data_IF_711247262097
#
_entry.id   IF_711247262097
#
_cell.length_a   1.000
_cell.length_b   1.000
_cell.length_c   1.000
_cell.angle_alpha   90.00
_cell.angle_beta   90.00
_cell.angle_gamma   90.00
#
_symmetry.space_group_name_H-M   'P 1'
#
loop_
_entity.id
_entity.type
_entity.pdbx_description
1 polymer ?
#
# COMPACT_ATOMS: atom_id res chain seq x y z
N UNK A 1 45.01 41.22 -14.44
CA UNK A 1 44.01 40.76 -13.89
C UNK A 1 44.20 38.78 -13.90
N UNK A 2 44.16 38.33 -12.95
CA UNK A 2 43.83 36.66 -12.75
C UNK A 2 42.55 36.65 -11.90
N UNK A 3 41.63 35.64 -12.23
CA UNK A 3 40.54 34.98 -11.13
C UNK A 3 40.74 33.24 -10.93
N UNK A 4 39.67 33.41 -10.67
CA UNK A 4 39.31 31.80 -10.15
C UNK A 4 38.02 31.42 -11.02
N UNK A 5 37.96 30.54 -11.95
CA UNK A 5 36.71 30.36 -12.41
C UNK A 5 36.24 29.03 -12.75
N UNK A 6 35.41 28.72 -12.36
CA UNK A 6 34.32 27.00 -12.40
C UNK A 6 34.78 26.50 -14.01
N UNK A 7 35.26 25.75 -14.27
CA UNK A 7 34.99 24.78 -15.75
C UNK A 7 34.29 23.70 -15.81
N UNK A 8 33.45 23.74 -16.78
CA UNK A 8 32.84 22.66 -16.65
C UNK A 8 33.14 21.24 -17.27
N UNK A 9 32.83 20.23 -16.50
CA UNK A 9 32.99 18.97 -16.28
C UNK A 9 33.11 18.45 -17.47
N UNK A 10 34.36 17.88 -18.56
CA UNK A 10 34.65 16.69 -19.31
C UNK A 10 36.13 16.22 -19.60
N UNK A 11 36.36 15.06 -19.54
CA UNK A 11 37.52 14.11 -19.28
C UNK A 11 38.82 15.05 -19.58
N UNK A 12 39.60 14.69 -18.44
CA UNK A 12 41.05 14.83 -18.25
C UNK A 12 41.91 14.98 -19.40
N UNK A 13 41.31 14.07 -21.10
CA UNK A 13 41.82 13.93 -22.34
C UNK A 13 41.80 15.01 -23.01
N UNK A 14 41.47 16.15 -22.90
CA UNK A 14 41.10 16.93 -23.40
C UNK A 14 41.39 18.66 -22.75
N UNK A 15 41.99 18.53 -22.00
CA UNK A 15 42.29 19.62 -21.54
C UNK A 15 43.57 20.86 -22.22
N UNK A 16 44.10 20.30 -23.28
CA UNK A 16 44.69 20.86 -24.28
C UNK A 16 44.78 21.41 -25.03
N UNK A 17 43.73 21.95 -25.17
CA UNK A 17 42.70 23.00 -26.24
C UNK A 17 41.98 23.88 -26.28
N UNK A 18 42.52 24.99 -25.57
CA UNK A 18 42.13 26.43 -25.09
C UNK A 18 40.67 26.82 -25.93
N UNK A 19 39.40 26.54 -25.28
CA UNK A 19 38.41 26.60 -26.01
C UNK A 19 37.13 27.29 -24.66
N UNK A 20 37.05 28.52 -24.92
CA UNK A 20 36.08 29.68 -23.99
C UNK A 20 34.55 28.38 -23.76
N UNK A 21 34.42 28.14 -24.17
CA UNK A 21 33.11 27.20 -24.41
C UNK A 21 33.13 26.26 -23.17
N UNK A 22 33.78 25.78 -22.33
CA UNK A 22 33.26 25.08 -21.43
C UNK A 22 33.26 25.77 -19.82
N UNK A 23 33.51 26.90 -20.14
CA UNK A 23 33.25 27.65 -18.80
C UNK A 23 31.84 28.25 -18.25
N UNK A 24 31.99 27.06 -16.90
CA UNK A 24 30.42 27.74 -16.39
C UNK A 24 30.00 28.78 -15.55
N UNK A 25 29.51 29.76 -16.28
CA UNK A 25 28.79 30.39 -15.43
C UNK A 25 28.07 30.21 -14.29
N UNK A 26 27.60 28.98 -14.14
CA UNK A 26 26.62 28.47 -12.64
C UNK A 26 27.41 28.46 -11.07
N UNK A 27 27.35 29.69 -10.83
CA UNK A 27 27.93 29.55 -9.51
C UNK A 27 26.94 29.18 -8.36
N UNK A 28 26.09 28.33 -8.63
CA UNK A 28 24.82 27.47 -7.78
C UNK A 28 25.16 26.39 -8.03
N UNK A 29 25.00 25.57 -6.61
CA UNK A 29 24.76 23.97 -6.52
C UNK A 29 23.31 24.33 -5.54
N UNK A 30 22.14 23.82 -6.14
CA UNK A 30 21.15 23.48 -5.64
C UNK A 30 20.96 21.98 -5.16
N UNK A 31 19.70 22.25 -4.58
CA UNK A 31 19.24 20.90 -3.99
C UNK A 31 19.98 19.94 -3.15
N UNK A 32 21.58 20.50 -2.57
CA UNK A 32 22.36 19.97 -1.59
C UNK A 32 21.78 19.49 -0.46
N UNK A 33 22.36 18.23 -0.13
CA UNK A 33 22.24 17.31 1.07
C UNK A 33 22.58 18.09 2.33
N UNK A 34 22.34 18.49 3.41
CA UNK A 34 23.28 18.83 4.55
C UNK A 34 24.19 17.73 5.42
N UNK A 35 25.50 17.67 5.08
CA UNK A 35 26.26 16.48 5.53
C UNK A 35 26.42 15.70 4.20
N UNK A 36 26.14 16.20 3.24
CA UNK A 36 26.59 15.58 1.79
C UNK A 36 27.73 15.99 1.26
N UNK A 37 28.23 14.90 0.42
CA UNK A 37 29.43 15.67 -0.17
C UNK A 37 29.26 16.51 -1.90
N UNK A 38 29.94 17.62 -1.56
CA UNK A 38 29.72 18.52 -2.88
C UNK A 38 30.04 17.40 -3.77
N UNK A 39 29.25 18.01 -5.26
CA UNK A 39 29.90 17.44 -6.78
C UNK A 39 31.25 17.65 -6.69
N UNK A 40 31.83 16.90 -7.22
CA UNK A 40 33.35 17.42 -7.99
C UNK A 40 33.34 18.52 -8.70
N UNK A 41 34.40 19.35 -7.97
CA UNK A 41 34.57 20.87 -8.65
C UNK A 41 36.19 21.01 -9.19
N UNK A 42 35.39 21.81 -10.69
CA UNK A 42 37.12 22.04 -11.50
C UNK A 42 37.25 23.63 -11.13
N UNK A 43 38.49 24.11 -10.44
CA UNK A 43 38.93 25.84 -10.55
C UNK A 43 40.00 25.82 -11.34
N UNK A 44 39.99 26.54 -12.20
CA UNK A 44 41.03 27.10 -12.82
C UNK A 44 41.60 28.18 -12.55
N UNK A 45 42.64 28.99 -12.39
CA UNK A 45 43.24 30.11 -12.24
C UNK A 45 43.46 31.12 -13.79
N UNK A 46 42.19 31.67 -14.19
CA UNK A 46 42.71 32.19 -15.29
C UNK A 46 43.44 33.66 -15.44
N UNK A 47 44.09 33.90 -16.55
CA UNK A 47 44.32 35.28 -16.71
C UNK A 47 43.63 36.37 -16.95
N UNK A 48 44.04 37.54 -17.89
CA UNK A 48 43.44 38.74 -18.28
C UNK A 48 42.99 38.41 -19.55
N UNK A 49 43.61 37.18 -20.47
CA UNK A 49 43.04 37.11 -21.88
C UNK A 49 41.68 36.04 -21.99
N UNK A 50 41.62 35.22 -20.64
CA UNK A 50 40.87 34.17 -20.81
C UNK A 50 41.11 32.67 -20.33
N UNK A 51 42.83 32.62 -20.46
CA UNK A 51 43.30 31.60 -20.65
C UNK A 51 43.94 31.06 -19.12
N UNK A 52 43.54 29.47 -19.13
CA UNK A 52 44.11 28.98 -18.09
C UNK A 52 45.67 28.97 -17.44
N UNK A 53 46.41 29.25 -16.35
CA UNK A 53 47.76 29.93 -16.57
C UNK A 53 48.20 28.42 -16.06
N UNK A 54 48.72 27.65 -17.18
CA UNK A 54 49.21 26.66 -17.27
C UNK A 54 50.48 26.29 -16.87
N UNK A 55 51.19 27.44 -16.09
CA UNK A 55 52.28 27.34 -15.52
C UNK A 55 52.41 27.04 -13.90
N UNK A 56 51.74 27.05 -13.32
CA UNK A 56 51.09 27.17 -11.82
C UNK A 56 50.85 25.38 -11.36
N UNK A 57 52.18 25.41 -10.45
CA UNK A 57 51.71 23.91 -10.24
C UNK A 57 52.37 23.73 -8.77
N UNK A 58 52.16 25.14 -8.17
CA UNK A 58 52.44 25.35 -6.56
C UNK A 58 51.51 25.57 -5.93
N UNK A 59 50.74 27.17 -6.61
CA UNK A 59 49.68 26.81 -6.01
C UNK A 59 48.40 26.26 -5.05
N UNK A 60 47.70 26.59 -4.22
CA UNK A 60 46.69 26.22 -3.37
C UNK A 60 45.30 26.88 -3.46
N UNK A 61 44.46 26.08 -3.10
CA UNK A 61 43.04 26.62 -3.14
C UNK A 61 42.55 26.39 -1.97
N UNK A 62 42.07 27.06 -1.47
CA UNK A 62 41.66 27.26 0.04
C UNK A 62 40.13 27.33 0.23
N UNK A 63 39.32 26.95 0.92
CA UNK A 63 38.09 26.74 1.16
C UNK A 63 37.49 27.09 2.38
N UNK A 64 36.62 28.01 2.03
CA UNK A 64 35.87 28.59 3.74
C UNK A 64 34.68 28.77 3.56
N UNK A 65 33.82 28.98 4.68
CA UNK A 65 32.39 29.45 5.00
C UNK A 65 32.49 30.79 5.97
N UNK A 66 32.10 31.61 5.35
CA UNK A 66 31.60 33.00 6.23
C UNK A 66 30.61 32.76 6.94
N UNK A 67 30.85 32.55 8.62
CA UNK A 67 29.77 32.45 9.66
C UNK A 67 29.36 33.79 9.94
N UNK A 68 29.56 34.86 9.22
CA UNK A 68 28.68 36.36 9.71
C UNK A 68 27.70 36.62 8.82
N UNK A 69 26.70 37.34 9.45
CA UNK A 69 25.73 37.53 8.39
C UNK A 69 25.50 36.40 7.34
N UNK A 70 25.03 35.36 8.56
CA UNK A 70 23.99 34.42 8.13
C UNK A 70 22.19 34.57 8.51
N UNK A 71 21.75 33.90 7.12
CA UNK A 71 20.07 34.02 7.42
C UNK A 71 19.64 33.18 8.72
N UNK A 72 19.00 34.06 9.60
CA UNK A 72 18.19 33.66 10.71
C UNK A 72 17.87 32.19 11.29
N UNK A 73 17.62 31.86 9.53
CA UNK A 73 17.96 29.66 9.07
C UNK A 73 19.29 29.28 9.64
N UNK A 74 19.72 29.93 9.07
CA UNK A 74 21.55 29.35 9.09
C UNK A 74 22.22 30.07 10.02
N UNK A 75 21.79 30.82 10.77
CA UNK A 75 22.29 30.83 12.32
C UNK A 75 22.13 29.71 13.41
N UNK A 76 20.93 29.27 13.34
CA UNK A 76 20.16 27.74 14.11
C UNK A 76 21.22 26.96 14.21
N UNK A 77 21.89 26.20 13.13
CA UNK A 77 23.08 25.15 12.77
C UNK A 77 24.00 26.23 11.93
N UNK A 78 25.02 26.76 12.90
CA UNK A 78 26.22 27.09 11.46
C UNK A 78 26.81 26.39 10.73
N UNK A 79 27.06 26.88 9.45
CA UNK A 79 27.55 25.82 8.50
C UNK A 79 29.02 25.69 8.64
N UNK A 80 29.23 24.52 8.61
CA UNK A 80 30.67 24.25 8.55
C UNK A 80 31.52 22.89 7.46
N UNK A 81 32.41 22.80 7.14
CA UNK A 81 33.44 22.15 6.19
C UNK A 81 33.73 20.93 6.89
N UNK A 82 33.26 19.53 6.12
CA UNK A 82 33.99 18.47 6.97
C UNK A 82 34.85 18.28 6.09
N UNK A 83 36.37 17.75 5.78
CA UNK A 83 37.20 16.83 4.74
C UNK A 83 37.82 18.36 4.77
N UNK A 84 38.99 17.78 3.57
CA UNK A 84 39.64 18.88 3.05
C UNK A 84 39.56 20.31 2.64
N UNK A 85 40.21 21.44 2.96
CA UNK A 85 39.88 22.45 2.63
C UNK A 85 40.95 22.96 1.61
N UNK A 86 42.46 22.51 1.59
CA UNK A 86 43.51 23.02 1.32
C UNK A 86 43.43 21.97 0.04
N UNK A 87 43.67 22.57 -1.42
CA UNK A 87 44.33 21.55 -2.84
C UNK A 87 45.15 21.96 -3.34
N UNK A 88 45.86 21.61 -4.15
CA UNK A 88 46.91 21.73 -4.91
C UNK A 88 46.62 21.87 -6.22
N UNK A 89 46.72 22.58 -6.79
CA UNK A 89 46.77 23.52 -8.40
C UNK A 89 48.04 22.76 -9.09
N UNK A 90 47.72 21.72 -9.92
CA UNK A 90 48.58 21.45 -11.03
C UNK A 90 47.95 21.74 -12.20
N UNK A 91 48.77 22.45 -13.33
CA UNK A 91 49.14 23.04 -14.45
C UNK A 91 47.68 23.76 -14.73
N UNK A 92 47.34 25.15 -13.56
CA UNK A 92 46.66 26.04 -13.51
C UNK A 92 44.97 25.38 -12.71
N UNK A 93 44.83 24.44 -12.88
CA UNK A 93 43.58 23.51 -12.54
C UNK A 93 43.65 22.91 -10.68
N UNK A 94 43.10 23.45 -10.31
CA UNK A 94 42.43 22.68 -8.77
C UNK A 94 41.33 21.85 -9.15
N UNK A 95 41.40 20.43 -8.59
CA UNK A 95 40.16 19.84 -8.53
C UNK A 95 39.99 19.76 -7.34
N UNK A 96 38.57 19.91 -6.38
CA UNK A 96 37.99 20.04 -5.26
C UNK A 96 37.06 18.38 -5.12
N UNK A 97 37.38 17.49 -4.51
CA UNK A 97 36.45 16.41 -4.10
C UNK A 97 36.42 16.10 -2.52
N UNK A 98 35.84 14.84 -2.09
CA UNK A 98 35.57 14.64 -0.48
C UNK A 98 35.28 16.03 0.43
N UNK A 99 35.09 17.01 -0.59
CA UNK A 99 34.43 18.12 0.68
C UNK A 99 33.13 17.76 1.03
N UNK A 100 32.58 17.93 2.69
CA UNK A 100 31.41 17.73 2.63
C UNK A 100 31.08 18.66 4.01
N UNK A 101 29.39 19.73 2.96
CA UNK A 101 29.28 20.75 3.68
C UNK A 101 27.85 20.37 4.86
N UNK A 102 28.19 21.28 5.73
CA UNK A 102 26.48 20.76 6.75
C UNK A 102 26.10 22.21 7.41
N UNK A 103 25.05 22.26 7.43
CA UNK A 103 24.54 23.74 8.05
C UNK A 103 22.74 23.26 8.03
N UNK A 104 22.07 24.19 8.73
CA UNK A 104 20.44 24.04 8.95
C UNK A 104 19.74 23.40 7.21
N UNK A 105 19.38 22.35 7.37
CA UNK A 105 18.45 22.09 5.95
C UNK A 105 17.44 23.38 5.32
N UNK A 106 17.60 23.45 4.20
CA UNK A 106 16.84 24.72 3.45
C UNK A 106 17.31 25.48 4.02
N UNK A 107 18.49 25.87 4.11
CA UNK A 107 19.70 27.33 4.17
C UNK A 107 20.33 27.65 2.93
N UNK A 108 20.35 29.22 2.50
CA UNK A 108 21.13 29.22 1.77
C UNK A 108 22.52 29.80 1.95
N UNK A 109 23.84 29.86 1.91
CA UNK A 109 24.97 30.51 1.96
C UNK A 109 26.36 29.97 1.00
N UNK A 110 27.62 31.02 0.99
CA UNK A 110 27.79 31.19 -0.24
C UNK A 110 29.56 30.51 0.48
N UNK A 111 30.15 29.60 -0.34
CA UNK A 111 31.50 28.87 -0.27
C UNK A 111 32.50 29.76 -0.64
N UNK A 112 33.42 30.48 -0.11
CA UNK A 112 34.56 31.23 -0.60
C UNK A 112 35.68 30.43 -1.07
N UNK A 113 36.62 30.93 -2.26
CA UNK A 113 37.71 29.77 -2.85
C UNK A 113 38.92 31.38 -2.65
N UNK A 114 39.40 30.70 -2.30
CA UNK A 114 40.70 31.70 -2.11
C UNK A 114 41.98 31.17 -2.66
N UNK A 115 42.45 31.49 -3.32
CA UNK A 115 44.19 30.87 -3.72
C UNK A 115 45.35 32.07 -3.78
N UNK A 116 46.46 31.05 -3.12
CA UNK A 116 47.59 31.88 -2.89
C UNK A 116 48.28 32.19 -4.39
N UNK A 117 48.12 31.67 -5.97
CA UNK A 117 48.58 32.07 -7.03
C UNK A 117 47.81 33.04 -7.65
N UNK A 118 47.22 34.01 -6.83
CA UNK A 118 46.43 35.34 -7.29
C UNK A 118 47.24 36.59 -6.37
N UNK A 119 48.44 37.19 -6.69
CA UNK A 119 49.18 37.95 -6.08
C UNK A 119 48.10 39.49 -6.00
N UNK A 120 47.51 39.75 -4.92
CA UNK A 120 46.56 40.64 -4.67
C UNK A 120 47.41 42.48 -4.86
N UNK A 121 49.24 42.12 -4.76
CA UNK A 121 49.53 43.46 -4.96
C UNK A 121 49.83 43.67 -5.85
N UNK A 122 49.56 42.93 -6.87
CA UNK A 122 49.90 43.34 -8.34
C UNK A 122 48.64 44.47 -8.77
N UNK A 123 49.03 45.29 -9.76
CA UNK A 123 47.84 46.97 -9.74
C UNK A 123 46.97 46.69 -10.74
N UNK A 124 47.38 45.57 -11.76
CA UNK A 124 46.08 45.20 -12.24
C UNK A 124 44.92 44.51 -11.33
N UNK A 125 45.16 43.78 -10.62
CA UNK A 125 44.48 43.36 -9.24
C UNK A 125 43.48 44.13 -8.62
N UNK A 126 44.66 45.57 -8.02
CA UNK A 126 43.68 46.75 -7.48
C UNK A 126 42.96 47.09 -7.96
N UNK A 127 42.89 47.43 -9.52
CA UNK A 127 42.22 48.00 -10.17
C UNK A 127 40.74 47.80 -10.59
N UNK A 128 40.88 45.85 -10.91
CA UNK A 128 39.87 45.18 -11.00
C UNK A 128 39.13 45.29 -9.49
N UNK A 129 39.84 44.93 -8.11
CA UNK A 129 38.83 45.05 -6.84
C UNK A 129 38.30 46.40 -7.08
N UNK A 130 38.61 47.97 -7.39
CA UNK A 130 38.30 48.81 -6.82
C UNK A 130 37.03 49.44 -8.03
N UNK A 131 37.41 48.82 -9.00
CA UNK A 131 36.64 48.97 -10.32
C UNK A 131 34.98 47.69 -10.02
N UNK A 132 35.45 46.83 -9.63
CA UNK A 132 34.08 45.84 -9.01
C UNK A 132 33.45 46.04 -7.38
N UNK A 133 34.17 47.14 -6.90
CA UNK A 133 33.99 47.17 -5.47
C UNK A 133 33.85 46.04 -4.57
N UNK A 134 34.83 44.89 -5.02
CA UNK A 134 35.89 43.81 -3.85
C UNK A 134 36.72 44.28 -3.45
N UNK A 135 36.13 43.45 -2.27
CA UNK A 135 37.52 43.56 -1.21
C UNK A 135 38.89 42.48 -1.20
N UNK A 136 38.61 40.85 -2.03
CA UNK A 136 39.02 40.30 -2.77
C UNK A 136 38.80 39.43 -3.66
N UNK A 137 39.47 38.80 -4.16
CA UNK A 137 39.05 38.26 -5.45
C UNK A 137 38.91 36.75 -5.68
N UNK A 138 38.07 36.29 -4.10
CA UNK A 138 38.17 35.31 -3.37
C UNK A 138 36.37 35.11 -4.57
N UNK A 139 36.41 33.40 -5.29
CA UNK A 139 35.52 32.92 -5.49
C UNK A 139 34.57 32.65 -4.92
N UNK A 140 32.81 32.77 -5.34
CA UNK A 140 31.91 32.94 -4.15
C UNK A 140 30.66 31.32 -5.18
N UNK A 141 30.53 30.41 -4.21
CA UNK A 141 29.80 29.32 -4.82
C UNK A 141 28.42 29.36 -4.15
N UNK A 142 27.43 29.80 -4.45
CA UNK A 142 26.27 30.03 -3.82
C UNK A 142 25.97 28.55 -3.76
N UNK A 143 25.61 28.05 -2.31
CA UNK A 143 24.91 26.86 -1.88
C UNK A 143 23.46 26.47 -1.37
N UNK A 144 22.73 26.02 -2.16
CA UNK A 144 21.43 25.61 -1.49
C UNK A 144 20.74 25.00 -1.28
N UNK A 145 20.82 24.49 0.20
CA UNK A 145 20.57 23.21 0.80
C UNK A 145 19.06 22.67 0.29
N UNK A 146 18.73 21.49 0.47
CA UNK A 146 17.40 21.09 0.56
C UNK A 146 17.14 20.85 2.16
N UNK A 147 16.17 20.53 2.50
CA UNK A 147 15.00 20.10 3.59
C UNK A 147 15.51 18.35 3.55
N UNK A 148 15.45 17.98 4.86
CA UNK A 148 15.77 16.44 4.85
C UNK A 148 14.06 16.05 4.58
N UNK A 149 14.51 14.49 3.77
CA UNK A 149 13.89 14.07 2.79
C UNK A 149 13.36 12.84 3.98
N UNK A 150 11.79 12.29 3.48
CA UNK A 150 11.26 11.00 4.35
C UNK A 150 12.33 9.86 4.39
N UNK A 151 12.49 9.18 5.45
CA UNK A 151 13.77 8.20 5.78
C UNK A 151 15.05 8.62 6.01
N UNK A 152 15.37 10.21 6.06
CA UNK A 152 15.99 10.96 6.43
C UNK A 152 16.03 11.28 8.14
N UNK A 153 17.02 11.45 8.72
CA UNK A 153 16.78 11.92 10.29
C UNK A 153 17.81 13.09 10.72
N UNK A 154 17.24 13.77 11.57
CA UNK A 154 17.48 15.38 11.47
C UNK A 154 19.37 15.31 12.73
N UNK A 155 20.52 15.46 12.69
CA UNK A 155 20.88 15.49 13.63
C UNK A 155 21.51 16.59 14.06
N UNK A 156 21.95 16.73 15.74
CA UNK A 156 22.25 18.13 16.44
C UNK A 156 22.89 18.68 15.53
N UNK A 157 23.79 18.76 14.46
CA UNK A 157 25.04 18.86 13.73
C UNK A 157 24.08 19.66 12.71
N UNK A 158 23.19 19.51 12.29
CA UNK A 158 21.90 20.30 11.38
C UNK A 158 22.79 19.13 10.10
N UNK A 159 22.88 18.06 10.10
CA UNK A 159 23.12 16.92 9.00
C UNK A 159 21.55 16.50 8.57
N UNK A 160 20.76 15.91 6.92
CA UNK A 160 20.53 15.14 7.11
C UNK A 160 21.02 13.60 6.95
N UNK A 161 20.28 12.46 7.24
CA UNK A 161 21.22 11.72 7.05
C UNK A 161 20.43 10.44 7.31
N UNK A 162 20.81 9.52 6.23
CA UNK A 162 19.82 8.30 5.90
C UNK A 162 19.38 7.25 6.92
N UNK A 163 18.13 6.80 7.26
CA UNK A 163 18.06 6.03 8.15
C UNK A 163 19.04 4.41 7.31
N UNK A 164 19.66 3.78 8.94
CA UNK A 164 20.20 2.33 8.20
C UNK A 164 19.74 0.87 8.22
N UNK A 165 19.81 0.15 7.95
CA UNK A 165 18.97 -1.23 8.47
C UNK A 165 18.50 -1.33 9.46
N UNK A 166 17.33 -1.88 9.49
CA UNK A 166 16.92 -2.18 10.91
C UNK A 166 16.26 -1.13 11.53
N UNK A 167 16.40 0.61 10.53
CA UNK A 167 16.08 1.61 11.31
C UNK A 167 14.69 2.02 10.09
N UNK A 168 14.28 3.14 10.85
CA UNK A 168 12.77 4.02 9.56
C UNK A 168 12.78 4.80 9.77
N UNK A 169 12.53 6.06 9.14
CA UNK A 169 11.74 7.08 9.29
C UNK A 169 10.49 7.30 8.53
N UNK A 170 9.21 7.47 8.93
CA UNK A 170 8.19 7.98 8.24
C UNK A 170 7.45 9.36 8.24
N UNK A 171 8.42 10.30 8.87
CA UNK A 171 7.86 11.92 9.03
C UNK A 171 9.43 12.35 8.67
N UNK A 172 9.00 13.57 7.59
CA UNK A 172 9.57 14.60 7.70
C UNK A 172 10.20 15.59 8.95
N UNK A 173 11.33 15.07 9.20
CA UNK A 173 12.03 15.71 10.39
C UNK A 173 12.59 17.40 10.27
N UNK A 174 12.01 18.38 11.03
CA UNK A 174 12.28 19.42 10.91
C UNK A 174 13.05 19.98 12.42
N UNK A 175 13.42 19.39 12.97
CA UNK A 175 14.49 19.15 14.56
C UNK A 175 14.79 17.93 14.71
N UNK A 176 16.22 17.99 14.78
CA UNK A 176 16.83 16.94 15.79
C UNK A 176 16.05 15.84 15.90
N UNK A 177 16.18 14.56 15.64
CA UNK A 177 15.57 13.63 15.87
C UNK A 177 16.22 12.14 15.61
N UNK A 178 15.68 10.75 15.90
CA UNK A 178 16.39 9.75 15.51
C UNK A 178 15.38 8.94 14.70
N UNK A 179 15.89 8.10 13.62
CA UNK A 179 15.39 6.87 13.40
C UNK A 179 14.03 6.05 14.28
N UNK A 180 13.06 5.81 14.19
CA UNK A 180 12.82 4.18 14.69
C UNK A 180 13.27 3.11 14.67
N UNK A 181 13.57 2.02 15.45
CA UNK A 181 13.49 0.92 15.66
C UNK A 181 12.32 0.12 14.61
N UNK A 182 12.95 -0.37 13.90
CA UNK A 182 12.08 -1.94 13.01
C UNK A 182 11.94 -2.61 14.05
N UNK A 183 10.01 -2.91 14.22
CA UNK A 183 9.64 -4.00 14.75
C UNK A 183 10.01 -5.83 13.83
N UNK A 184 10.97 -6.49 14.64
CA UNK A 184 11.54 -7.28 13.23
C UNK A 184 10.40 -8.44 13.68
N UNK A 185 9.22 -8.66 14.32
CA UNK A 185 8.13 -10.00 14.49
C UNK A 185 7.73 -9.80 13.81
N UNK A 186 6.94 -8.49 12.94
CA UNK A 186 6.06 -8.43 11.74
C UNK A 186 6.65 -7.62 11.00
N UNK A 187 7.61 -6.74 11.09
CA UNK A 187 8.15 -5.95 9.82
C UNK A 187 9.51 -6.20 9.18
N UNK A 188 9.21 -5.75 8.15
CA UNK A 188 11.12 -5.75 7.49
C UNK A 188 11.40 -4.12 7.16
N UNK A 189 12.11 -4.16 7.44
CA UNK A 189 13.21 -2.32 7.34
C UNK A 189 14.22 -2.36 6.45
N UNK A 190 14.59 -1.76 5.71
CA UNK A 190 15.59 -2.08 4.33
C UNK A 190 16.49 -0.72 4.79
N UNK A 191 16.48 0.24 5.31
CA UNK A 191 16.73 1.63 5.65
C UNK A 191 15.61 2.73 5.00
N UNK A 192 15.94 3.86 5.30
CA UNK A 192 15.57 5.14 5.03
C UNK A 192 14.17 4.93 5.45
N UNK A 193 13.03 4.90 4.22
CA UNK A 193 11.12 5.24 4.71
C UNK A 193 11.12 4.11 3.81
N UNK A 194 11.78 2.82 3.65
CA UNK A 194 11.30 1.54 3.63
C UNK A 194 11.18 0.35 4.17
N UNK A 195 10.04 0.26 4.84
CA UNK A 195 9.22 -0.21 5.84
C UNK A 195 8.09 -1.17 5.28
N UNK A 196 8.15 -2.40 5.16
CA UNK A 196 7.39 -3.46 4.76
C UNK A 196 7.03 -4.46 5.75
N UNK A 197 5.88 -4.84 5.64
CA UNK A 197 5.02 -6.31 6.58
C UNK A 197 6.06 -7.61 6.10
N UNK A 198 6.11 -8.61 6.99
CA UNK A 198 6.65 -9.74 6.97
C UNK A 198 5.26 -10.64 6.18
N UNK A 199 5.78 -11.84 5.70
CA UNK A 199 4.39 -12.71 5.07
C UNK A 199 3.83 -12.78 6.52
N UNK A 200 2.43 -12.98 6.16
CA UNK A 200 1.05 -13.00 7.38
C UNK A 200 0.59 -12.08 7.65
N UNK A 201 1.66 -10.55 7.27
CA UNK A 201 0.87 -9.34 7.81
C UNK A 201 0.75 -8.27 6.39
N UNK A 202 -0.25 -7.24 6.66
CA UNK A 202 -0.03 -6.41 6.06
C UNK A 202 -0.19 -5.00 6.27
N UNK A 203 0.49 -4.00 5.64
CA UNK A 203 0.74 -2.41 6.10
C UNK A 203 -0.51 -2.05 5.61
N UNK A 204 -1.21 -1.02 6.43
CA UNK A 204 -2.20 -0.17 5.81
C UNK A 204 -1.90 0.76 5.25
N UNK A 205 -1.04 1.93 5.17
CA UNK A 205 -0.54 2.71 3.95
C UNK A 205 0.71 2.67 4.43
N UNK A 206 1.45 3.40 3.22
CA UNK A 206 3.01 3.62 3.11
C UNK A 206 3.47 5.12 4.33
N UNK A 207 2.57 5.99 4.53
CA UNK A 207 3.03 6.75 5.95
C UNK A 207 2.51 6.42 7.11
N UNK A 208 1.91 5.15 7.58
CA UNK A 208 1.62 4.43 8.84
C UNK A 208 2.38 3.77 8.95
N UNK A 209 2.75 3.06 10.59
CA UNK A 209 3.44 1.57 10.85
C UNK A 209 2.68 0.67 10.86
N UNK A 210 1.66 0.87 11.33
CA UNK A 210 0.70 0.00 11.38
C UNK A 210 0.44 -0.99 10.36
N UNK A 211 0.96 -2.26 11.13
CA UNK A 211 1.22 -3.38 10.43
C UNK A 211 0.49 -4.59 11.03
N UNK A 212 -0.72 -5.07 10.40
CA UNK A 212 -1.83 -6.01 11.16
C UNK A 212 -1.57 -7.14 10.39
N UNK A 213 -1.99 -8.24 10.83
CA UNK A 213 -2.23 -9.57 10.85
C UNK A 213 -3.29 -9.28 9.86
N UNK A 214 -3.24 -10.68 8.83
CA UNK A 214 -3.97 -10.73 7.82
C UNK A 214 -5.21 -12.22 8.15
N UNK A 215 -6.04 -11.98 7.90
CA UNK A 215 -7.44 -13.13 8.11
C UNK A 215 -6.98 -14.19 7.88
N UNK A 216 -6.33 -14.45 6.68
CA UNK A 216 -5.46 -15.76 5.96
C UNK A 216 -4.03 -15.37 5.76
N UNK A 217 -3.09 -15.99 6.62
CA UNK A 217 -1.50 -15.65 6.94
C UNK A 217 -1.23 -16.18 5.32
N UNK A 218 -1.68 -17.29 4.48
CA UNK A 218 -0.81 -17.81 3.37
C UNK A 218 -1.02 -16.51 2.38
N UNK A 219 -2.09 -16.04 2.35
CA UNK A 219 -2.63 -14.97 1.33
C UNK A 219 -1.70 -13.50 1.31
N UNK A 220 -0.71 -13.07 2.42
CA UNK A 220 -0.05 -12.13 2.55
C UNK A 220 1.17 -12.43 2.63
N UNK A 221 1.74 -12.24 1.11
CA UNK A 221 3.33 -12.59 1.01
C UNK A 221 3.93 -11.67 1.63
N UNK A 222 3.55 -10.11 2.00
CA UNK A 222 4.11 -9.34 2.65
C UNK A 222 5.57 -8.07 1.77
N UNK A 223 6.64 -8.16 1.83
CA UNK A 223 7.09 -7.06 0.86
C UNK A 223 8.26 -8.15 0.35
N UNK A 224 7.90 -8.96 -0.50
CA UNK A 224 9.09 -9.48 -1.35
C UNK A 224 9.56 -9.21 -2.90
N UNK A 225 10.70 -9.92 -2.92
CA UNK A 225 11.05 -9.47 -4.60
C UNK A 225 10.46 -10.31 -5.05
N UNK A 226 9.99 -9.27 -6.44
CA UNK A 226 10.55 -8.62 -6.96
C UNK A 226 10.25 -7.16 -6.93
N UNK A 227 9.23 -7.26 -6.37
CA UNK A 227 8.21 -5.65 -6.02
C UNK A 227 8.09 -5.43 -5.10
N UNK A 228 9.16 -5.37 -4.30
CA UNK A 228 9.53 -4.56 -2.70
C UNK A 228 8.50 -3.59 -2.19
N UNK A 229 6.51 -4.17 -2.58
CA UNK A 229 5.73 -3.43 -1.82
C UNK A 229 6.11 -3.41 -0.85
N UNK A 230 5.80 -2.03 -0.60
CA UNK A 230 5.63 -1.75 1.10
C UNK A 230 4.83 -2.02 1.83
N UNK A 231 3.82 -1.91 0.96
CA UNK A 231 2.31 -2.25 1.24
C UNK A 231 2.18 -3.85 1.96
N UNK A 232 2.41 -4.77 1.40
CA UNK A 232 2.78 -6.22 1.15
C UNK A 232 1.87 -6.57 -0.29
N UNK A 233 2.17 -7.60 -0.66
CA UNK A 233 1.75 -8.01 -1.64
C UNK A 233 0.48 -9.15 -1.55
N UNK A 234 -0.04 -9.51 -1.91
CA UNK A 234 -0.91 -10.71 -1.93
C UNK A 234 -0.66 -11.76 -2.64
N UNK A 235 -1.31 -13.07 -2.38
CA UNK A 235 -1.42 -14.12 -3.29
C UNK A 235 -2.28 -13.99 -4.54
N UNK A 236 -1.99 -15.34 -5.34
CA UNK A 236 -2.44 -14.98 -6.65
C UNK A 236 -3.98 -15.63 -6.50
N UNK A 237 -5.25 -14.87 -6.56
CA UNK A 237 -6.33 -15.08 -6.23
C UNK A 237 -7.28 -14.21 -5.12
N UNK A 238 -5.83 -13.60 -4.53
CA UNK A 238 -6.49 -12.57 -3.05
C UNK A 238 -6.20 -11.14 -3.95
N UNK A 239 -6.86 -10.09 -3.02
CA UNK A 239 -6.58 -8.73 -3.44
C UNK A 239 -7.08 -8.05 -2.74
N UNK A 240 -6.99 -6.69 -1.97
CA UNK A 240 -7.57 -5.42 -1.31
C UNK A 240 -6.78 -5.37 -0.13
N UNK A 241 -7.19 -4.99 1.28
CA UNK A 241 -6.56 -4.35 2.11
C UNK A 241 -6.95 -6.01 2.99
N UNK A 242 -5.35 -5.81 3.85
CA UNK A 242 -5.69 -7.19 4.23
C UNK A 242 -5.09 -8.83 3.45
N UNK A 243 -5.09 -8.55 1.66
CA UNK A 243 -5.46 -9.44 1.26
C UNK A 243 -7.05 -10.25 1.21
N UNK A 244 -8.19 -9.73 1.80
CA UNK A 244 -8.90 -10.16 2.17
C UNK A 244 -10.41 -10.33 1.61
N UNK A 245 -9.81 -9.63 0.35
CA UNK A 245 -11.08 -9.49 -1.24
C UNK A 245 -10.52 -10.59 -2.22
N UNK A 246 -11.31 -11.79 -2.71
CA UNK A 246 -11.40 -12.21 -3.59
C UNK A 246 -10.79 -11.67 -5.29
N UNK A 247 -9.64 -12.25 -6.08
CA UNK A 247 -10.13 -11.40 -7.23
C UNK A 247 -10.70 -12.33 -8.30
N UNK A 248 -11.03 -11.54 -9.56
CA UNK A 248 -11.89 -11.98 -10.57
C UNK A 248 -11.81 -13.53 -10.85
N UNK A 249 -12.93 -14.18 -11.07
CA UNK A 249 -12.62 -15.72 -10.89
C UNK A 249 -13.12 -16.83 -9.59
N UNK A 250 -12.28 -16.19 -8.35
CA UNK A 250 -12.26 -16.50 -6.84
C UNK A 250 -13.38 -15.92 -6.49
N UNK A 251 -13.96 -16.95 -5.53
CA UNK A 251 -14.92 -16.58 -3.97
C UNK A 251 -14.68 -17.07 -2.52
N UNK A 252 -14.83 -16.53 -1.62
CA UNK A 252 -14.43 -16.71 -0.40
C UNK A 252 -15.08 -17.86 0.17
N UNK A 253 -14.22 -18.63 0.99
CA UNK A 253 -14.81 -19.92 1.65
C UNK A 253 -14.87 -19.15 3.20
N UNK A 254 -15.97 -20.23 3.85
CA UNK A 254 -15.67 -19.59 5.28
C UNK A 254 -14.04 -19.32 5.94
N UNK A 255 -13.30 -19.94 5.94
CA UNK A 255 -12.16 -19.77 6.18
C UNK A 255 -10.92 -18.56 5.43
N UNK A 256 -11.87 -17.51 5.14
CA UNK A 256 -11.13 -16.67 4.19
C UNK A 256 -10.23 -17.32 3.35
N UNK A 257 -10.28 -18.02 2.64
CA UNK A 257 -9.83 -18.45 1.53
C UNK A 257 -10.61 -18.64 0.44
N UNK A 258 -9.71 -18.06 -0.59
CA UNK A 258 -10.32 -17.67 -2.34
C UNK A 258 -9.84 -19.10 -2.63
N UNK A 259 -11.18 -19.44 -3.83
CA UNK A 259 -11.46 -20.56 -4.24
C UNK A 259 -11.63 -20.36 -5.82
N UNK A 260 -11.35 -21.42 -6.58
CA UNK A 260 -11.78 -20.93 -8.00
C UNK A 260 -12.94 -21.28 -7.78
N UNK A 261 -13.95 -20.45 -8.45
CA UNK A 261 -15.27 -20.39 -9.36
C UNK A 261 -15.18 -21.68 -10.04
N UNK A 262 -16.19 -22.64 -10.21
CA UNK A 262 -16.62 -23.77 -10.89
C UNK A 262 -16.57 -22.84 -12.25
N UNK A 263 -16.81 -23.85 -13.20
CA UNK A 263 -17.33 -23.24 -14.81
C UNK A 263 -19.10 -22.93 -14.54
N UNK A 264 -19.49 -21.72 -15.35
CA UNK A 264 -20.81 -20.82 -15.52
C UNK A 264 -21.61 -22.15 -15.72
N UNK A 265 -22.03 -23.19 -16.64
CA UNK A 265 -22.50 -24.33 -16.43
C UNK A 265 -22.88 -25.42 -15.00
N UNK A 266 -21.57 -25.72 -14.63
CA UNK A 266 -21.59 -26.56 -13.61
C UNK A 266 -21.99 -26.08 -12.06
N UNK A 267 -22.14 -24.15 -12.07
CA UNK A 267 -22.45 -23.41 -11.36
C UNK A 267 -24.13 -23.52 -11.38
N UNK A 268 -24.73 -23.59 -12.35
CA UNK A 268 -25.93 -23.26 -12.64
C UNK A 268 -26.86 -24.68 -12.71
N UNK A 269 -25.94 -25.61 -13.05
CA UNK A 269 -26.55 -26.92 -12.49
C UNK A 269 -26.34 -27.34 -11.05
N UNK A 270 -25.43 -27.18 -10.32
CA UNK A 270 -25.13 -27.08 -8.87
C UNK A 270 -26.36 -26.04 -7.95
N UNK A 271 -26.68 -24.99 -9.09
CA UNK A 271 -27.85 -24.10 -8.21
C UNK A 271 -28.92 -24.28 -8.45
N UNK A 272 -29.29 -24.73 -9.67
CA UNK A 272 -30.91 -25.36 -10.23
C UNK A 272 -31.36 -26.36 -9.10
N UNK A 273 -29.86 -27.54 -8.82
CA UNK A 273 -30.21 -28.98 -8.31
C UNK A 273 -30.27 -28.63 -6.65
N UNK A 274 -29.96 -27.55 -6.28
CA UNK A 274 -30.27 -27.11 -4.72
C UNK A 274 -31.55 -26.56 -4.90
N UNK A 275 -32.02 -25.80 -5.44
CA UNK A 275 -33.48 -24.84 -5.61
C UNK A 275 -34.36 -26.01 -5.65
N UNK A 276 -34.34 -27.39 -6.66
CA UNK A 276 -34.96 -28.02 -6.84
C UNK A 276 -34.92 -29.18 -5.36
N UNK A 277 -33.98 -29.31 -4.76
CA UNK A 277 -33.99 -30.02 -3.53
C UNK A 277 -34.31 -29.32 -2.51
N UNK A 278 -34.57 -27.99 -2.11
CA UNK A 278 -35.12 -27.23 -1.11
C UNK A 278 -36.50 -27.02 -1.32
N UNK A 279 -37.17 -26.88 -2.73
CA UNK A 279 -38.63 -27.25 -3.31
C UNK A 279 -39.07 -28.29 -2.51
N UNK A 280 -38.48 -29.39 -3.34
CA UNK A 280 -38.66 -30.95 -2.67
C UNK A 280 -38.93 -31.49 -1.50
N UNK A 281 -37.77 -30.74 -0.52
CA UNK A 281 -38.02 -30.98 0.88
C UNK A 281 -39.21 -29.91 1.88
N UNK A 282 -39.38 -28.71 0.69
CA UNK A 282 -40.67 -27.82 1.77
C UNK A 282 -42.21 -28.67 0.91
N UNK A 283 -42.31 -29.57 0.03
CA UNK A 283 -43.42 -29.85 -0.28
C UNK A 283 -43.53 -31.26 0.68
N UNK A 284 -42.15 -32.02 0.30
CA UNK A 284 -42.23 -33.30 1.33
C UNK A 284 -43.15 -32.72 2.80
N UNK A 285 -42.06 -31.61 3.85
CA UNK A 285 -42.30 -30.93 5.25
C UNK A 285 -43.83 -30.63 5.22
N UNK A 286 -44.17 -29.80 4.12
CA UNK A 286 -45.85 -29.83 3.76
C UNK A 286 -46.87 -30.39 4.18
N UNK A 287 -46.38 -32.06 3.06
CA UNK A 287 -47.63 -33.13 2.87
C UNK A 287 -46.80 -34.03 4.14
N UNK A 288 -46.15 -34.12 4.49
CA UNK A 288 -45.95 -34.69 5.90
C UNK A 288 -46.31 -34.37 7.45
N UNK A 289 -46.29 -32.75 7.57
CA UNK A 289 -47.38 -32.06 8.50
C UNK A 289 -48.78 -32.21 7.83
N UNK A 290 -48.88 -32.20 6.96
CA UNK A 290 -50.76 -32.06 7.15
C UNK A 290 -51.32 -33.29 6.98
N UNK A 291 -50.43 -34.70 6.68
CA UNK A 291 -50.85 -36.08 6.28
C UNK A 291 -50.82 -36.13 8.40
N UNK A 292 -49.54 -35.59 9.16
CA UNK A 292 -49.28 -35.80 10.19
C UNK A 292 -50.54 -35.04 11.10
N UNK A 293 -51.21 -34.23 10.63
CA UNK A 293 -51.99 -33.88 11.48
C UNK A 293 -53.53 -34.61 11.08
N UNK A 294 -53.48 -35.27 10.27
CA UNK A 294 -54.76 -36.54 9.93
C UNK A 294 -54.83 -37.88 11.27
N UNK A 295 -53.47 -37.59 11.59
CA UNK A 295 -53.23 -39.17 12.25
C UNK A 295 -52.15 -38.85 13.43
N UNK A 296 -52.55 -39.01 14.98
CA UNK A 296 -52.31 -38.51 16.10
C UNK A 296 -51.18 -39.30 16.77
N UNK A 297 -49.95 -39.78 15.66
CA UNK A 297 -48.92 -40.00 16.04
C UNK A 297 -47.72 -39.88 14.94
N UNK A 298 -47.67 -39.09 14.48
CA UNK A 298 -46.40 -38.64 13.92
C UNK A 298 -45.75 -37.66 14.31
N UNK A 299 -44.77 -38.56 15.27
CA UNK A 299 -43.40 -37.44 15.77
C UNK A 299 -42.80 -37.52 15.50
N UNK A 300 -42.44 -37.70 13.62
CA UNK A 300 -41.07 -37.52 12.71
C UNK A 300 -40.85 -35.99 12.86
N UNK A 301 -41.54 -35.23 12.47
CA UNK A 301 -41.25 -33.56 12.65
C UNK A 301 -40.81 -32.94 13.71
N UNK A 302 -40.83 -33.50 14.76
CA UNK A 302 -40.58 -33.24 16.07
C UNK A 302 -39.33 -33.76 16.14
N UNK A 303 -38.70 -35.04 15.84
CA UNK A 303 -37.50 -35.24 15.79
C UNK A 303 -36.54 -34.41 14.82
N UNK A 304 -37.41 -34.41 13.86
CA UNK A 304 -36.15 -33.20 13.06
C UNK A 304 -36.03 -31.79 13.67
N UNK A 305 -36.82 -31.16 13.96
CA UNK A 305 -36.41 -29.64 14.48
C UNK A 305 -35.69 -30.09 15.80
N UNK A 306 -35.75 -30.55 16.94
CA UNK A 306 -34.60 -31.00 17.68
C UNK A 306 -33.39 -31.58 16.76
N UNK A 307 -33.12 -32.12 15.94
CA UNK A 307 -32.03 -32.22 15.25
C UNK A 307 -31.38 -31.11 14.48
N UNK A 308 -31.91 -30.11 14.25
CA UNK A 308 -31.73 -29.12 13.30
C UNK A 308 -31.23 -27.93 14.30
N UNK A 309 -32.08 -27.82 15.54
CA UNK A 309 -31.52 -27.39 16.65
C UNK A 309 -30.23 -27.58 17.18
N UNK A 310 -30.19 -28.87 17.16
CA UNK A 310 -28.77 -29.02 18.00
C UNK A 310 -27.39 -28.51 16.89
N UNK A 311 -27.81 -28.55 15.53
CA UNK A 311 -26.72 -28.62 14.53
C UNK A 311 -26.78 -26.80 14.32
N UNK A 312 -27.65 -26.38 14.59
CA UNK A 312 -27.57 -24.82 14.69
C UNK A 312 -26.92 -24.20 16.01
N UNK A 313 -26.91 -24.92 17.57
CA UNK A 313 -26.05 -24.64 17.95
C UNK A 313 -24.61 -24.76 18.10
N UNK A 314 -24.06 -25.69 17.33
CA UNK A 314 -23.12 -26.56 16.96
C UNK A 314 -22.34 -25.64 16.52
N UNK A 315 -23.09 -25.13 14.96
CA UNK A 315 -22.12 -24.12 14.05
C UNK A 315 -22.06 -22.82 14.82
N UNK A 316 -22.93 -22.23 15.59
CA UNK A 316 -22.60 -21.25 16.76
C UNK A 316 -21.73 -21.05 17.39
N UNK A 317 -21.26 -22.90 17.79
CA UNK A 317 -20.05 -22.65 19.12
C UNK A 317 -18.93 -22.67 18.04
N UNK A 318 -18.52 -23.28 16.82
CA UNK A 318 -17.57 -23.19 15.80
C UNK A 318 -17.54 -21.33 15.44
N UNK A 319 -18.08 -20.69 15.76
CA UNK A 319 -17.75 -19.48 15.25
C UNK A 319 -17.12 -18.31 16.10
N UNK A 320 -16.94 -19.32 17.44
CA UNK A 320 -16.22 -18.33 18.62
C UNK A 320 -14.77 -19.03 18.45
N UNK A 321 -13.73 -17.37 18.39
CA UNK A 321 -12.23 -17.47 18.02
C UNK A 321 -11.64 -18.31 18.83
N UNK A 322 -11.43 -19.70 19.45
CA UNK A 322 -10.85 -19.87 20.12
C UNK A 322 -10.25 -21.15 19.45
N UNK A 323 -8.98 -21.45 19.94
CA UNK A 323 -7.64 -22.20 19.50
C UNK A 323 -8.28 -23.94 19.72
N UNK A 324 -9.47 -24.26 18.91
CA UNK A 324 -9.80 -25.68 19.36
C UNK A 324 -8.64 -26.99 18.24
N UNK A 325 -8.46 -27.72 19.02
CA UNK A 325 -7.23 -28.73 18.32
C UNK A 325 -8.17 -29.08 16.98
N UNK A 326 -7.70 -29.75 16.15
CA UNK A 326 -7.51 -30.35 14.56
C UNK A 326 -8.86 -31.56 14.52
N UNK A 327 -8.95 -31.96 15.68
CA UNK A 327 -10.09 -33.15 15.50
C UNK A 327 -11.36 -32.27 15.56
N UNK A 328 -11.69 -31.29 16.78
CA UNK A 328 -12.78 -30.58 17.06
C UNK A 328 -12.76 -29.55 15.31
N UNK A 329 -11.68 -29.40 14.67
CA UNK A 329 -12.17 -28.32 13.75
C UNK A 329 -12.50 -29.29 12.69
N UNK A 330 -11.90 -30.46 12.57
CA UNK A 330 -12.74 -31.54 11.57
C UNK A 330 -14.17 -31.69 11.67
N UNK A 331 -14.35 -31.86 13.23
CA UNK A 331 -15.92 -32.68 13.32
C UNK A 331 -16.94 -31.06 12.80
N UNK A 332 -16.25 -29.99 13.27
CA UNK A 332 -17.08 -29.20 13.24
C UNK A 332 -16.78 -28.42 11.73
N UNK A 333 -16.15 -28.84 10.49
CA UNK A 333 -16.43 -28.97 9.12
C UNK A 333 -16.95 -29.72 8.64
N UNK A 334 -17.49 -30.84 9.29
CA UNK A 334 -18.86 -31.60 8.73
C UNK A 334 -19.99 -31.68 9.15
N UNK A 335 -19.96 -31.02 10.51
CA UNK A 335 -21.06 -30.55 10.88
C UNK A 335 -21.75 -29.22 10.56
N UNK A 336 -21.03 -27.81 10.37
CA UNK A 336 -21.36 -27.10 9.32
C UNK A 336 -22.02 -27.02 8.09
N UNK A 337 -21.74 -28.33 7.65
CA UNK A 337 -22.06 -27.96 5.89
C UNK A 337 -23.23 -28.59 6.03
N UNK A 338 -23.88 -29.10 7.11
CA UNK A 338 -25.15 -29.87 7.46
C UNK A 338 -26.37 -28.91 8.48
N UNK A 339 -25.42 -28.03 8.78
CA UNK A 339 -26.41 -26.76 9.75
C UNK A 339 -26.34 -25.75 8.84
N UNK A 340 -25.50 -25.38 7.95
CA UNK A 340 -25.73 -23.82 7.18
C UNK A 340 -25.80 -23.95 5.66
N UNK A 341 -26.72 -22.60 5.51
CA UNK A 341 -26.85 -22.53 4.44
C UNK A 341 -25.82 -21.65 4.05
N UNK A 342 -25.11 -21.36 4.49
CA UNK A 342 -23.48 -20.92 3.48
C UNK A 342 -22.96 -21.17 2.62
N UNK A 343 -22.92 -22.47 2.43
CA UNK A 343 -22.43 -23.15 1.25
C UNK A 343 -22.83 -23.18 -0.26
N UNK A 344 -24.49 -22.33 -0.03
CA UNK A 344 -25.06 -21.94 -1.02
C UNK A 344 -24.75 -20.44 -1.78
N UNK A 345 -24.45 -19.97 -0.71
CA UNK A 345 -24.02 -18.55 -0.57
C UNK A 345 -22.27 -18.27 -1.52
N UNK A 346 -21.69 -19.41 -1.60
CA UNK A 346 -20.83 -19.57 -2.15
C UNK A 346 -20.52 -19.42 -3.77
N UNK A 347 -21.92 -20.58 -3.88
CA UNK A 347 -22.27 -20.57 -5.67
C UNK A 347 -22.84 -19.61 -5.89
N UNK A 348 -23.63 -18.67 -5.32
CA UNK A 348 -24.03 -17.53 -5.56
C UNK A 348 -23.44 -16.13 -5.87
N UNK A 349 -22.12 -16.28 -4.80
CA UNK A 349 -21.04 -15.11 -5.25
C UNK A 349 -20.34 -15.43 -6.46
N UNK A 350 -20.11 -16.90 -6.81
CA UNK A 350 -19.24 -17.03 -7.85
C UNK A 350 -20.51 -16.65 -9.17
N UNK A 351 -21.49 -16.78 -9.17
CA UNK A 351 -22.14 -16.70 -10.02
C UNK A 351 -22.79 -14.66 -10.58
N UNK A 352 -22.53 -14.19 -9.35
CA UNK A 352 -22.39 -12.72 -9.23
C UNK A 352 -21.25 -12.21 -9.91
N UNK A 353 -20.28 -12.41 -9.31
CA UNK A 353 -19.17 -12.55 -9.91
C UNK A 353 -18.52 -12.28 -11.24
N UNK A 354 -19.09 -13.52 -11.78
CA UNK A 354 -18.86 -13.73 -13.40
C UNK A 354 -19.25 -12.77 -14.45
N UNK A 355 -20.39 -11.88 -14.22
CA UNK A 355 -21.02 -11.48 -15.08
C UNK A 355 -20.45 -10.04 -15.36
N UNK A 356 -19.69 -9.66 -14.30
CA UNK A 356 -18.99 -8.36 -14.58
C UNK A 356 -17.81 -8.08 -14.66
N UNK A 357 -17.56 -7.84 -16.40
CA UNK A 357 -16.22 -8.21 -16.81
C UNK A 357 -15.50 -6.83 -16.33
N UNK A 358 -15.98 -5.74 -15.98
CA UNK A 358 -15.47 -4.47 -15.50
C UNK A 358 -15.13 -3.86 -14.07
N UNK A 359 -14.15 -4.95 -13.67
CA UNK A 359 -14.05 -4.87 -12.29
C UNK A 359 -12.31 -4.28 -12.03
N UNK A 360 -12.20 -3.41 -12.08
CA UNK A 360 -11.14 -1.56 -11.48
C UNK A 360 -11.34 -1.36 -10.67
N UNK A 361 -12.66 -1.13 -10.44
CA UNK A 361 -12.71 0.22 -9.10
C UNK A 361 -13.00 -0.27 -7.71
N UNK A 362 -12.36 -0.14 -6.62
CA UNK A 362 -12.97 -0.40 -5.07
C UNK A 362 -14.53 -0.10 -4.73
N UNK A 363 -15.20 0.47 -5.54
CA UNK A 363 -16.13 1.32 -5.41
C UNK A 363 -17.79 0.12 -5.97
N UNK A 364 -17.01 -0.96 -6.46
CA UNK A 364 -18.33 -2.08 -7.21
C UNK A 364 -17.71 -2.99 -6.24
N UNK A 365 -16.78 -3.31 -5.46
CA UNK A 365 -16.81 -4.10 -4.38
C UNK A 365 -17.92 -4.02 -3.45
N UNK A 366 -17.87 -2.97 -3.00
CA UNK A 366 -19.09 -2.51 -1.54
C UNK A 366 -20.56 -2.64 -2.08
N UNK A 367 -21.03 -2.63 -3.47
CA UNK A 367 -22.02 -2.75 -3.98
C UNK A 367 -22.44 -4.26 -4.00
N UNK A 368 -21.57 -5.07 -4.46
CA UNK A 368 -22.03 -6.56 -4.32
C UNK A 368 -22.18 -6.59 -2.94
N UNK A 369 -21.39 -6.78 -2.14
CA UNK A 369 -21.96 -7.02 -0.72
C UNK A 369 -23.17 -6.67 -0.33
N UNK A 370 -23.29 -5.08 -0.43
CA UNK A 370 -25.18 -4.60 -0.23
C UNK A 370 -25.90 -5.77 -0.96
N UNK A 371 -25.72 -6.00 -2.13
CA UNK A 371 -26.33 -6.81 -2.99
C UNK A 371 -27.29 -8.02 -2.34
N UNK A 372 -25.84 -8.65 -2.30
CA UNK A 372 -26.24 -9.95 -1.82
C UNK A 372 -26.68 -10.28 -0.20
N UNK A 373 -26.65 -9.07 0.90
CA UNK A 373 -27.45 -8.82 2.23
C UNK A 373 -28.76 -8.32 1.74
N UNK A 374 -29.27 -8.15 0.19
CA UNK A 374 -30.48 -7.62 0.24
C UNK A 374 -31.12 -8.97 -0.21
N UNK A 375 -30.18 -9.59 -1.37
CA UNK A 375 -30.96 -11.03 -1.57
C UNK A 375 -31.07 -11.74 -0.38
N UNK A 376 -30.42 -11.85 0.70
CA UNK A 376 -30.44 -12.81 1.76
C UNK A 376 -31.79 -12.40 2.43
N UNK A 377 -31.99 -10.65 2.72
CA UNK A 377 -32.69 -10.07 3.49
C UNK A 377 -34.33 -10.80 2.64
N UNK A 378 -34.67 -11.04 1.44
CA UNK A 378 -35.79 -10.99 1.00
C UNK A 378 -36.11 -12.24 0.52
N UNK A 379 -34.97 -13.30 0.35
CA UNK A 379 -35.34 -15.01 0.27
C UNK A 379 -36.39 -15.13 1.41
N UNK A 380 -36.05 -15.80 2.80
CA UNK A 380 -37.18 -15.84 3.22
C UNK A 380 -38.99 -15.34 3.02
N UNK A 381 -39.09 -13.61 2.80
CA UNK A 381 -40.39 -13.19 2.60
C UNK A 381 -40.46 -13.44 0.78
N UNK A 382 -40.20 -14.13 0.12
CA UNK A 382 -40.36 -14.64 -0.93
C UNK A 382 -40.79 -15.94 -0.89
N UNK A 383 -40.40 -16.97 -0.40
CA UNK A 383 -40.46 -18.31 0.34
C UNK A 383 -41.54 -18.21 0.99
N UNK A 384 -41.97 -17.41 2.19
CA UNK A 384 -43.30 -17.39 2.86
C UNK A 384 -44.48 -16.63 1.49
N UNK A 385 -44.09 -15.91 1.34
CA UNK A 385 -45.67 -15.96 0.15
C UNK A 385 -46.11 -16.95 -0.71
N UNK A 386 -44.89 -17.28 -1.34
CA UNK A 386 -45.13 -18.77 -2.07
C UNK A 386 -45.70 -19.93 -1.51
N UNK A 387 -45.61 -20.02 -0.39
CA UNK A 387 -45.99 -21.28 0.55
C UNK A 387 -47.46 -20.51 0.91
N UNK A 388 -47.63 -19.75 1.30
CA UNK A 388 -49.47 -19.19 1.56
C UNK A 388 -49.92 -19.19 0.66
N UNK A 389 -49.47 -18.66 -0.83
CA UNK A 389 -50.25 -18.80 -2.11
C UNK A 389 -50.48 -20.57 -2.54
N UNK A 390 -49.31 -21.12 -2.32
CA UNK A 390 -49.58 -22.78 -2.80
C UNK A 390 -50.80 -23.75 -1.42
N UNK A 391 -50.36 -22.93 -0.64
CA UNK A 391 -51.77 -23.31 0.48
C UNK A 391 -52.39 -22.77 0.32
N UNK A 392 -53.37 -21.83 0.03
CA UNK A 392 -54.35 -21.12 -0.22
C UNK A 392 -54.71 -21.94 -1.38
N UNK A 393 -54.26 -22.11 -2.48
CA UNK A 393 -54.37 -22.81 -3.53
C UNK A 393 -54.70 -24.26 -3.58
N UNK A 394 -54.23 -24.57 -2.70
CA UNK A 394 -54.34 -26.30 -2.30
C UNK A 394 -55.78 -26.40 -1.50
N UNK A 395 -55.93 -25.90 -0.62
CA UNK A 395 -57.42 -25.54 0.48
C UNK A 395 -58.84 -24.95 -0.43
N UNK A 396 -58.19 -24.05 -1.42
CA UNK A 396 -59.22 -23.82 -2.55
C UNK A 396 -59.92 -25.36 -3.29
N UNK A 397 -58.71 -25.98 -4.01
CA UNK A 397 -59.11 -26.96 -4.95
C UNK A 397 -59.69 -28.20 -3.91
N UNK A 398 -59.05 -28.23 -2.64
CA UNK A 398 -59.51 -29.12 -2.11
C UNK A 398 -61.03 -29.04 -1.08
N UNK A 399 -61.16 -27.55 -1.14
CA UNK A 399 -62.90 -27.23 -0.31
C UNK A 399 -63.93 -27.38 -2.13
N UNK A 400 -63.31 -27.08 -2.74
CA UNK A 400 -63.76 -27.57 -4.17
C UNK A 400 -64.41 -28.70 -4.39
N UNK A 401 -63.20 -29.46 -4.29
CA UNK A 401 -63.32 -31.47 -4.06
C UNK A 401 -64.90 -31.78 -3.19
N UNK A 402 -64.31 -31.17 -1.84
CA UNK A 402 -65.43 -31.47 -1.08
C UNK A 402 -66.88 -30.87 -1.10
N UNK A 403 -66.79 -29.92 -1.74
CA UNK A 403 -68.38 -29.26 -2.46
C UNK A 403 -68.98 -30.02 -2.88
N UNK A 404 -67.93 -30.60 -4.05
CA UNK A 404 -68.63 -31.14 -5.25
C UNK A 404 -68.29 -32.16 -4.68
N UNK A 405 -68.15 -33.04 -4.09
CA UNK A 405 -68.56 -34.42 -3.37
C UNK A 405 -70.02 -34.62 -2.61
N UNK A 406 -70.26 -33.25 -1.69
CA UNK A 406 -71.30 -33.05 -1.03
C UNK A 406 -72.06 -32.92 -2.29
N UNK A 407 -72.72 -32.35 -2.86
CA UNK A 407 -73.55 -31.95 -4.09
C UNK A 407 -74.07 -33.48 -4.48
N UNK A 408 -72.48 -34.02 -5.07
CA UNK A 408 -73.41 -35.50 -5.54
C UNK A 408 -73.84 -36.21 -4.67
N UNK A 409 -73.29 -35.95 -3.25
CA UNK A 409 -74.02 -37.18 -2.60
C UNK A 409 -75.33 -36.59 -2.42
N UNK A 410 -75.76 -35.03 -2.42
CA UNK A 410 -76.96 -34.86 -1.89
C UNK A 410 -78.00 -35.35 -3.25
N UNK A 411 -77.55 -35.46 -4.43
CA UNK A 411 -78.47 -35.61 -5.88
C UNK A 411 -78.39 -37.25 -5.67
N UNK A 412 -77.56 -37.87 -5.53
CA UNK A 412 -77.88 -39.29 -5.17
C UNK A 412 -78.60 -39.76 -4.44
N UNK A 413 -79.01 -39.22 -3.13
CA UNK A 413 -80.21 -38.92 -1.94
C UNK A 413 -81.38 -38.60 -2.90
N UNK A 414 -81.80 -37.59 -3.65
CA UNK A 414 -82.49 -37.25 -4.01
C UNK A 414 -83.20 -38.59 -5.36
N UNK A 415 -82.19 -38.81 -6.21
CA UNK A 415 -82.77 -40.32 -7.23
C UNK A 415 -83.05 -41.55 -6.45
N UNK A 416 -82.83 -41.31 -5.17
CA UNK A 416 -83.26 -42.68 -4.17
C UNK A 416 -84.70 -42.84 -3.53
N UNK A 417 -84.97 -41.06 -3.31
CA UNK A 417 -86.10 -41.05 -2.59
C UNK A 417 -87.83 -40.97 -3.87
N UNK A 418 -87.66 -41.14 -5.55
CA UNK A 418 -88.38 -40.94 -6.01
C UNK A 418 -88.75 -42.39 -6.87
N UNK A 419 -88.32 -43.69 -6.25
CA UNK A 419 -88.65 -45.05 -6.24
C UNK A 419 -89.02 -45.44 -5.50
#
# INVERSE_FOLDING_TARGET
MMKLQLIKSEDTRQLDFYNLEQISNKQEVSSQQSGGSLPIIYIALIDKYGQIVGNDFSSKVRISIQTQNLDEKASKYQPFIEGNTDFQTLGGISVIQNVFVTSNPGSKFYVSFSTDGIDLSKQSNKEYMKQSSKENLDFKLDIQLRECNVGEYFTSAGKCLVCSDNQYSLVKMTQPGSCEICESEKAQCLGGANIGPLPGYWRKSNTTKNIEKCLFQPACLGMVAPTFNQLGDCQEGYRGILCADCSHGYSRDNDYQCKYCPEHWANILRLLAIFIGVVFLIVFMVRSTLNGAKDSNNVTSIYIKILLNHFQLLLITSSFDFSWSQEILQFFGVTSQVGEVSTQVFSIDCFINSNNQDYEKSSDSKRIYFFRLIIIAVFPLVLTVICFLFCTRFMILNAKRLMENQDFKMIQKLFVGIT
#
